data_IF_350455933243
#
_entry.id   IF_350455933243
#
_cell.length_a   1.000
_cell.length_b   1.000
_cell.length_c   1.000
_cell.angle_alpha   90.00
_cell.angle_beta   90.00
_cell.angle_gamma   90.00
#
_symmetry.space_group_name_H-M   'P 1'
#
loop_
_entity.id
_entity.type
_entity.pdbx_description
1 polymer ?
#
# COMPACT_ATOMS: atom_id res chain seq x y z
N UNK A 1 -3.86 9.11 0.12
CA UNK A 1 -4.16 9.46 -1.09
C UNK A 1 -4.35 7.79 -1.91
N UNK A 2 -5.08 7.21 -2.52
CA UNK A 2 -4.41 6.16 -3.02
C UNK A 2 -3.87 5.56 -4.39
N UNK A 3 -3.07 4.80 -4.75
CA UNK A 3 -2.47 4.90 -6.33
C UNK A 3 -3.77 5.31 -7.22
N UNK A 4 -3.31 5.87 -8.04
CA UNK A 4 -4.66 6.59 -9.54
C UNK A 4 -5.38 5.25 -10.07
N UNK A 5 -4.83 3.61 -10.31
CA UNK A 5 -5.46 2.91 -10.61
C UNK A 5 -6.70 2.07 -9.88
N UNK A 6 -6.23 2.26 -8.33
CA UNK A 6 -7.57 2.25 -7.36
C UNK A 6 -8.44 3.72 -7.30
N UNK A 7 -8.37 4.45 -8.04
CA UNK A 7 -9.53 4.98 -7.69
C UNK A 7 -11.04 4.58 -8.02
N UNK A 8 -11.70 4.45 -7.25
CA UNK A 8 -13.13 3.62 -7.73
C UNK A 8 -14.32 4.77 -7.89
N UNK A 9 -14.47 4.80 -9.53
CA UNK A 9 -15.32 6.03 -9.68
C UNK A 9 -15.90 5.97 -11.18
N UNK A 10 -16.97 6.27 -11.41
CA UNK A 10 -17.88 6.41 -12.76
C UNK A 10 -17.86 7.44 -13.21
N UNK A 11 -17.29 7.62 -14.60
CA UNK A 11 -18.00 8.47 -15.15
C UNK A 11 -19.02 8.42 -16.01
N UNK A 12 -19.76 9.82 -16.04
CA UNK A 12 -21.30 9.52 -16.32
C UNK A 12 -21.59 11.28 -17.04
N UNK A 13 -22.22 11.05 -18.20
CA UNK A 13 -22.58 12.84 -19.13
C UNK A 13 -21.78 13.75 -18.43
N UNK A 14 -20.06 13.43 -18.58
CA UNK A 14 -19.32 14.56 -17.76
C UNK A 14 -19.13 14.76 -16.72
N UNK A 15 -19.52 14.00 -15.47
CA UNK A 15 -19.25 13.77 -14.33
C UNK A 15 -18.80 12.77 -13.83
N UNK A 16 -17.74 13.19 -12.73
CA UNK A 16 -17.21 11.41 -11.79
C UNK A 16 -17.49 11.52 -10.89
N UNK A 17 -18.50 10.45 -10.51
CA UNK A 17 -19.49 9.92 -9.62
C UNK A 17 -18.43 8.86 -8.63
N UNK A 18 -17.52 9.80 -7.28
CA UNK A 18 -16.66 8.71 -6.41
C UNK A 18 -18.14 7.42 -6.03
N UNK A 19 -17.07 6.50 -5.91
CA UNK A 19 -18.36 5.39 -5.38
C UNK A 19 -17.55 5.33 -3.62
N UNK A 20 -18.10 5.90 -3.17
CA UNK A 20 -17.71 5.94 -1.31
C UNK A 20 -17.94 4.48 -0.75
N UNK A 21 -17.34 3.77 0.36
CA UNK A 21 -17.97 2.99 0.70
C UNK A 21 -19.15 3.53 2.06
N UNK A 22 -20.33 2.93 2.32
CA UNK A 22 -21.57 3.32 2.85
C UNK A 22 -21.50 2.51 4.31
N UNK A 23 -20.50 1.98 4.82
CA UNK A 23 -20.28 0.71 6.08
C UNK A 23 -21.44 -0.35 5.77
N UNK A 24 -21.81 -0.65 4.86
CA UNK A 24 -22.61 -1.88 4.39
C UNK A 24 -22.20 -3.17 4.93
N UNK A 25 -23.17 -4.29 5.44
CA UNK A 25 -22.35 -4.88 6.31
C UNK A 25 -21.38 -6.06 5.84
N UNK A 26 -21.51 -6.39 4.72
CA UNK A 26 -20.75 -6.74 3.30
C UNK A 26 -18.80 -5.77 3.73
N UNK A 27 -19.42 -4.26 3.75
CA UNK A 27 -17.98 -3.94 3.66
C UNK A 27 -16.94 -3.81 4.98
N UNK A 28 -17.71 -4.07 6.27
CA UNK A 28 -17.72 -3.86 6.90
C UNK A 28 -16.80 -5.44 7.39
N UNK A 29 -17.42 -6.52 6.89
CA UNK A 29 -16.74 -7.70 7.16
C UNK A 29 -15.78 -7.76 6.02
N UNK A 30 -15.26 -7.15 5.02
CA UNK A 30 -14.26 -7.15 4.23
C UNK A 30 -12.97 -6.29 5.03
N UNK A 31 -13.34 -5.34 5.76
CA UNK A 31 -12.93 -4.60 6.46
C UNK A 31 -12.11 -5.22 7.71
N UNK A 32 -12.93 -6.30 8.46
CA UNK A 32 -12.50 -6.76 9.80
C UNK A 32 -11.68 -8.13 8.86
N UNK A 33 -11.62 -9.04 8.24
CA UNK A 33 -10.75 -10.19 7.63
C UNK A 33 -9.69 -9.53 6.80
N UNK A 34 -9.38 -8.30 6.57
CA UNK A 34 -8.46 -7.75 6.14
C UNK A 34 -7.48 -7.01 7.59
N UNK A 35 -7.85 -6.42 8.63
CA UNK A 35 -7.47 -6.32 9.48
C UNK A 35 -6.82 -7.36 10.59
N UNK A 36 -7.68 -8.38 10.25
CA UNK A 36 -7.61 -9.89 11.49
C UNK A 36 -6.14 -10.84 10.33
N UNK A 37 -6.35 -10.51 8.88
CA UNK A 37 -5.64 -10.89 8.13
C UNK A 37 -4.01 -10.15 8.80
N UNK A 38 -3.36 -8.74 8.57
CA UNK A 38 -2.22 -8.22 8.64
C UNK A 38 -2.42 -8.77 10.54
N UNK A 39 -3.07 -8.37 10.70
CA UNK A 39 -3.18 -8.91 12.25
C UNK A 39 -2.58 -9.97 12.67
N UNK A 40 -2.91 -11.13 12.12
CA UNK A 40 -2.43 -12.94 12.38
C UNK A 40 -1.30 -12.68 11.40
N UNK A 41 -0.67 -11.87 10.63
CA UNK A 41 0.75 -12.00 10.00
C UNK A 41 1.91 -11.30 10.57
N UNK A 42 1.30 -10.70 11.54
CA UNK A 42 2.80 -10.16 12.46
C UNK A 42 3.72 -11.00 13.01
N UNK A 43 4.96 -10.99 12.62
CA UNK A 43 6.19 -11.86 12.75
C UNK A 43 6.20 -12.55 11.28
N UNK A 44 5.22 -13.07 10.27
CA UNK A 44 5.58 -13.75 9.19
C UNK A 44 6.21 -13.05 7.95
N UNK A 45 6.37 -13.84 7.18
CA UNK A 45 7.23 -13.06 5.69
C UNK A 45 5.62 -12.95 4.34
N UNK A 46 6.47 -11.27 4.14
CA UNK A 46 5.28 -10.74 2.98
C UNK A 46 4.70 -11.75 2.11
N UNK A 47 5.42 -12.76 1.73
CA UNK A 47 4.65 -13.75 0.51
C UNK A 47 3.80 -14.90 1.32
N UNK A 48 3.44 -14.44 2.23
CA UNK A 48 2.07 -15.51 3.26
C UNK A 48 1.22 -14.43 3.62
N UNK A 49 1.64 -13.33 3.86
CA UNK A 49 0.73 -12.20 4.18
C UNK A 49 0.31 -12.03 2.34
N UNK A 50 0.65 -11.56 1.28
CA UNK A 50 0.51 -11.39 0.09
C UNK A 50 -0.48 -12.56 -0.47
N UNK A 51 -0.37 -13.71 -0.33
CA UNK A 51 -1.18 -15.19 -0.75
C UNK A 51 -2.16 -15.05 0.07
N UNK A 52 -2.64 -15.07 1.34
CA UNK A 52 -3.53 -14.49 2.24
C UNK A 52 -4.74 -13.30 1.85
N UNK A 53 -3.85 -12.35 1.15
CA UNK A 53 -4.42 -11.00 0.36
C UNK A 53 -5.20 -11.41 -0.60
N UNK A 54 -4.15 -12.44 -1.78
CA UNK A 54 -4.81 -13.01 -2.55
C UNK A 54 -6.41 -13.72 -3.09
N UNK A 55 -5.97 -14.58 -1.62
CA UNK A 55 -6.80 -15.56 -1.43
C UNK A 55 -8.93 -14.33 -0.91
N UNK A 56 -7.87 -13.48 0.07
CA UNK A 56 -9.19 -12.66 0.12
C UNK A 56 -10.06 -12.33 -0.67
N UNK A 57 -9.22 -11.39 -2.19
CA UNK A 57 -9.64 -10.48 -3.41
C UNK A 57 -10.19 -11.69 -3.83
N UNK A 58 -10.13 -12.78 -4.24
CA UNK A 58 -10.54 -14.19 -5.24
C UNK A 58 -11.91 -13.97 -4.43
N UNK A 59 -12.46 -14.12 -3.17
CA UNK A 59 -13.34 -14.53 -2.09
C UNK A 59 -14.34 -13.21 -2.53
N UNK A 60 -13.67 -12.37 -2.22
CA UNK A 60 -14.43 -11.03 -2.13
C UNK A 60 -15.29 -10.64 -3.35
N UNK A 61 -14.52 -10.78 -4.34
CA UNK A 61 -14.61 -10.97 -6.07
C UNK A 61 -15.28 -11.60 -6.61
N UNK A 62 -15.80 -13.18 -5.37
CA UNK A 62 -16.91 -14.18 -6.67
C UNK A 62 -17.89 -13.72 -5.73
N UNK A 63 -18.13 -13.13 -5.02
CA UNK A 63 -19.36 -12.42 -4.18
C UNK A 63 -19.66 -11.11 -4.86
N UNK A 64 -19.26 -10.53 -5.70
CA UNK A 64 -19.29 -8.94 -6.06
C UNK A 64 -18.91 -7.58 -5.79
N UNK A 65 -17.88 -8.11 -4.85
CA UNK A 65 -16.92 -6.82 -4.46
C UNK A 65 -16.29 -6.57 -5.42
N UNK A 66 -15.70 -5.23 -5.91
CA UNK A 66 -14.45 -4.78 -6.97
C UNK A 66 -13.45 -5.04 -6.05
N UNK A 67 -12.93 -5.83 -6.56
CA UNK A 67 -11.42 -5.80 -6.14
C UNK A 67 -10.72 -4.30 -5.69
N UNK A 68 -10.51 -3.27 -6.53
CA UNK A 68 -10.58 -2.07 -6.16
C UNK A 68 -10.70 -1.66 -4.39
N UNK A 69 -11.73 -2.17 -4.40
CA UNK A 69 -12.11 -1.80 -2.63
C UNK A 69 -11.30 -2.31 -1.64
N UNK A 70 -11.32 -3.71 -2.09
CA UNK A 70 -9.86 -4.91 -1.26
C UNK A 70 -8.44 -4.25 -1.19
N UNK A 71 -8.05 -3.95 -2.43
CA UNK A 71 -6.60 -3.37 -2.96
C UNK A 71 -6.43 -2.37 -2.21
N UNK A 72 -7.23 -1.23 -2.05
CA UNK A 72 -7.45 -0.22 -1.48
C UNK A 72 -7.65 0.15 -0.45
N UNK A 73 -8.32 -0.74 0.57
CA UNK A 73 -8.39 -0.97 1.65
C UNK A 73 -6.85 -1.58 2.25
N UNK A 74 -6.14 -2.63 1.31
CA UNK A 74 -5.20 -3.15 1.83
C UNK A 74 -4.09 -2.19 1.72
N UNK A 75 -4.02 -1.30 0.97
CA UNK A 75 -3.28 0.04 0.55
C UNK A 75 -3.16 0.92 2.05
N UNK A 76 -4.40 0.67 2.72
CA UNK A 76 -4.16 1.75 3.98
C UNK A 76 -3.84 1.35 4.91
N UNK A 77 -4.13 -0.62 5.34
CA UNK A 77 -3.40 -1.44 6.19
C UNK A 77 -1.67 -1.04 6.27
N UNK A 78 -1.21 -1.63 4.75
CA UNK A 78 0.12 -1.29 4.38
C UNK A 78 0.56 -0.21 4.95
N UNK A 79 0.52 0.74 4.76
CA UNK A 79 0.64 1.86 5.74
C UNK A 79 1.25 2.01 6.96
N UNK A 80 0.47 1.13 7.56
CA UNK A 80 0.14 0.77 9.45
C UNK A 80 0.97 -0.47 9.96
N UNK A 81 1.60 -0.59 8.38
CA UNK A 81 3.10 -1.83 8.97
C UNK A 81 4.39 -1.36 8.88
N UNK A 82 5.01 -1.99 10.05
CA UNK A 82 6.29 -1.99 9.45
C UNK A 82 7.11 -3.25 9.16
N UNK A 83 7.78 -3.39 7.86
CA UNK A 83 8.73 -4.39 7.79
C UNK A 83 10.09 -4.33 7.58
N UNK A 84 10.82 -5.39 8.17
CA UNK A 84 12.03 -5.35 8.19
C UNK A 84 12.84 -6.40 7.53
N UNK A 85 13.45 -6.44 6.79
CA UNK A 85 14.87 -7.80 6.43
C UNK A 85 14.62 -8.70 7.64
N UNK A 86 14.68 -10.08 7.22
CA UNK A 86 15.05 -11.25 8.29
C UNK A 86 16.19 -10.60 9.30
N UNK A 87 16.64 -11.02 10.23
CA UNK A 87 17.65 -11.25 10.56
C UNK A 87 18.55 -12.46 10.55
N UNK A 88 19.92 -12.18 9.27
CA UNK A 88 20.06 -13.70 8.96
C UNK A 88 21.80 -13.08 9.88
N UNK A 89 22.57 -14.27 10.07
CA UNK A 89 23.94 -14.70 10.54
C UNK A 89 24.74 -14.54 9.26
N UNK A 90 24.27 -14.38 7.95
CA UNK A 90 25.13 -14.25 6.80
C UNK A 90 24.67 -13.57 5.82
N UNK A 91 25.71 -12.31 5.70
CA UNK A 91 24.78 -11.43 4.67
C UNK A 91 24.55 -12.33 3.39
N UNK A 92 23.28 -12.08 2.67
CA UNK A 92 22.48 -12.97 1.60
C UNK A 92 23.11 -12.98 0.13
N UNK A 93 24.34 -11.77 -0.15
CA UNK A 93 25.17 -11.55 -1.21
C UNK A 93 26.17 -12.42 -1.07
N UNK A 94 26.91 -12.84 0.08
CA UNK A 94 27.92 -13.47 0.76
C UNK A 94 27.25 -15.12 0.98
N UNK A 95 26.21 -15.33 1.40
CA UNK A 95 25.88 -16.60 1.25
C UNK A 95 25.41 -17.09 -0.34
N UNK A 96 24.91 -16.33 -1.42
CA UNK A 96 24.67 -16.60 -2.72
C UNK A 96 26.20 -16.95 -3.34
N UNK A 97 27.15 -16.44 -3.13
CA UNK A 97 28.50 -16.17 -3.65
C UNK A 97 29.02 -17.60 -3.16
N UNK A 98 28.86 -17.66 -2.01
CA UNK A 98 29.78 -19.00 -1.65
C UNK A 98 28.56 -20.43 -2.13
N UNK A 99 27.95 -20.37 -2.13
CA UNK A 99 26.43 -21.66 -2.89
C UNK A 99 27.24 -21.65 -4.23
N UNK A 100 26.72 -20.84 -4.84
CA UNK A 100 27.54 -20.44 -6.43
C UNK A 100 29.27 -21.12 -6.70
N UNK A 101 30.19 -20.00 -5.36
CA UNK A 101 31.62 -21.24 -6.08
C UNK A 101 31.61 -22.56 -5.83
N UNK A 102 30.89 -23.18 -4.79
CA UNK A 102 30.57 -24.98 -4.77
C UNK A 102 30.40 -25.33 -5.37
N UNK A 103 29.08 -24.80 -5.72
CA UNK A 103 28.14 -25.14 -7.53
C UNK A 103 28.77 -25.34 -8.29
N UNK A 104 29.65 -24.08 -8.85
CA UNK A 104 30.85 -24.23 -10.10
C UNK A 104 31.95 -24.88 -9.73
N UNK A 105 32.44 -25.25 -8.87
CA UNK A 105 33.53 -26.36 -8.39
C UNK A 105 33.60 -27.56 -8.47
N UNK A 106 31.84 -27.76 -8.52
CA UNK A 106 31.78 -29.58 -8.44
C UNK A 106 31.35 -29.84 -10.08
N UNK A 107 29.73 -29.30 -10.19
CA UNK A 107 28.82 -29.27 -10.89
C UNK A 107 29.07 -28.45 -12.40
N UNK A 108 30.60 -27.27 -12.35
CA UNK A 108 30.45 -26.44 -13.11
C UNK A 108 29.60 -25.55 -13.62
N UNK A 109 28.70 -25.07 -12.62
CA UNK A 109 27.95 -23.81 -12.27
C UNK A 109 26.64 -24.32 -12.33
N UNK A 110 25.80 -24.80 -12.82
CA UNK A 110 24.55 -25.48 -11.60
C UNK A 110 24.08 -26.60 -11.85
N UNK A 111 23.20 -27.41 -11.18
CA UNK A 111 22.80 -28.63 -11.01
C UNK A 111 21.06 -28.99 -11.21
N UNK A 112 20.37 -29.82 -11.28
CA UNK A 112 19.40 -30.01 -11.04
C UNK A 112 19.15 -30.93 -10.54
N UNK A 113 20.32 -31.54 -9.70
CA UNK A 113 19.67 -33.00 -9.06
C UNK A 113 19.75 -32.67 -7.93
N UNK A 114 18.94 -33.36 -6.71
CA UNK A 114 18.36 -32.41 -5.81
C UNK A 114 19.79 -32.98 -4.73
N UNK A 115 20.18 -34.18 -5.01
CA UNK A 115 21.35 -34.84 -3.97
C UNK A 115 22.45 -33.76 -3.87
N UNK A 116 23.06 -33.43 -5.42
CA UNK A 116 23.32 -32.43 -5.83
C UNK A 116 23.95 -31.44 -5.05
N UNK A 117 22.50 -30.63 -5.25
CA UNK A 117 21.97 -29.26 -4.29
C UNK A 117 22.34 -29.51 -3.18
N UNK A 118 21.55 -30.23 -2.38
CA UNK A 118 21.75 -30.79 -0.88
C UNK A 118 23.18 -31.02 -0.73
N UNK A 119 24.55 -31.46 -1.43
CA UNK A 119 25.77 -31.64 -1.20
C UNK A 119 26.62 -30.12 -1.03
N UNK A 120 26.43 -29.25 -2.46
CA UNK A 120 26.86 -28.18 -2.34
C UNK A 120 26.21 -27.11 -1.16
N UNK A 121 25.04 -26.93 -1.19
CA UNK A 121 24.32 -26.32 0.52
C UNK A 121 24.95 -26.95 1.43
N UNK A 122 25.05 -28.11 2.20
CA UNK A 122 25.99 -28.31 3.08
C UNK A 122 27.94 -27.95 3.12
N UNK A 123 28.36 -28.06 1.82
CA UNK A 123 29.92 -27.56 1.89
C UNK A 123 29.91 -26.13 1.96
N UNK A 124 28.69 -25.14 1.74
CA UNK A 124 28.53 -23.72 1.28
C UNK A 124 28.51 -23.17 3.22
N UNK A 125 27.34 -24.01 3.70
CA UNK A 125 26.70 -23.76 4.87
C UNK A 125 28.38 -23.75 5.83
N UNK A 126 29.04 -25.69 5.99
CA UNK A 126 30.24 -25.60 6.46
C UNK A 126 31.25 -24.39 6.48
N UNK A 127 31.62 -23.58 5.17
CA UNK A 127 32.49 -22.96 5.16
C UNK A 127 32.11 -21.85 6.08
N UNK A 128 31.13 -21.54 5.45
CA UNK A 128 30.40 -20.30 6.37
C UNK A 128 30.06 -20.14 7.91
N UNK A 129 30.24 -21.29 8.54
CA UNK A 129 30.16 -22.13 9.45
C UNK A 129 28.69 -21.78 10.48
N UNK A 130 27.80 -21.99 9.48
CA UNK A 130 26.05 -21.86 9.39
C UNK A 130 25.44 -22.82 9.67
N UNK A 131 24.23 -23.54 9.89
CA UNK A 131 23.76 -24.38 9.74
C UNK A 131 23.07 -24.27 8.16
N UNK A 132 22.49 -25.39 7.44
CA UNK A 132 21.88 -25.49 6.22
C UNK A 132 21.02 -24.61 6.18
N UNK A 133 19.76 -24.32 7.41
CA UNK A 133 18.80 -23.92 7.34
C UNK A 133 18.83 -22.70 7.43
N UNK A 134 19.94 -21.92 8.19
CA UNK A 134 20.17 -20.84 8.29
C UNK A 134 20.83 -20.19 6.82
N UNK A 135 21.61 -20.76 6.14
CA UNK A 135 21.76 -20.56 5.19
C UNK A 135 20.80 -20.49 3.73
N UNK A 136 19.52 -21.62 4.11
CA UNK A 136 18.31 -21.73 3.25
C UNK A 136 17.77 -20.42 3.20
N UNK A 137 17.56 -19.68 4.48
CA UNK A 137 16.72 -18.55 4.94
C UNK A 137 17.66 -17.35 4.59
N UNK A 138 19.28 -17.65 4.75
CA UNK A 138 20.16 -16.37 4.31
C UNK A 138 20.40 -15.88 2.71
N UNK A 139 19.77 -16.94 1.63
CA UNK A 139 20.19 -17.01 0.29
C UNK A 139 19.18 -15.52 -0.18
N UNK A 140 18.07 -15.45 0.32
CA UNK A 140 17.31 -14.94 -0.23
C UNK A 140 16.32 -13.66 0.55
N UNK A 141 16.75 -13.41 1.88
CA UNK A 141 16.27 -12.84 2.87
C UNK A 141 16.34 -10.76 2.67
N UNK A 142 16.91 -10.57 1.20
CA UNK A 142 17.33 -9.79 0.72
C UNK A 142 16.00 -9.61 -0.30
N UNK A 143 15.17 -10.01 -0.68
CA UNK A 143 14.09 -10.07 -1.70
C UNK A 143 12.95 -9.34 -0.52
N UNK A 144 11.96 -8.80 -1.56
CA UNK A 144 11.07 -8.04 -0.98
C UNK A 144 9.63 -8.93 0.09
N UNK A 145 9.41 -9.67 -1.32
CA UNK A 145 8.68 -10.87 -0.62
C UNK A 145 8.98 -11.59 0.34
N UNK A 146 10.41 -11.33 0.87
CA UNK A 146 10.76 -12.25 2.38
C UNK A 146 10.91 -11.12 3.12
N UNK A 147 10.59 -10.02 2.98
CA UNK A 147 10.58 -8.83 4.35
C UNK A 147 9.71 -9.38 5.47
N UNK A 148 9.68 -9.41 6.67
CA UNK A 148 8.85 -9.63 7.73
C UNK A 148 7.92 -8.54 7.90
N UNK A 149 6.61 -8.97 8.50
CA UNK A 149 6.20 -8.09 9.21
C UNK A 149 5.87 -7.59 10.72
N UNK A 150 7.15 -6.56 10.87
CA UNK A 150 7.48 -6.14 12.62
C UNK A 150 5.92 -5.81 13.46
N UNK A 151 5.65 -5.11 12.63
CA UNK A 151 4.26 -4.44 13.54
C UNK A 151 2.97 -3.61 12.49
N UNK A 152 2.29 -4.02 13.34
CA UNK A 152 0.80 -3.76 12.52
C UNK A 152 0.04 -2.75 13.58
N UNK A 153 -0.43 -1.48 12.82
CA UNK A 153 -0.90 -0.65 13.89
C UNK A 153 -2.26 -0.82 13.47
N UNK A 154 -2.99 -1.27 14.21
CA UNK A 154 -4.29 -1.72 14.27
C UNK A 154 -5.44 -0.82 14.17
N UNK A 155 -6.76 -0.53 13.54
CA UNK A 155 -7.36 0.03 13.04
C UNK A 155 -9.46 -0.31 13.45
N UNK A 156 -10.20 0.31 13.54
CA UNK A 156 -11.10 -0.36 14.11
C UNK A 156 -11.87 -0.30 12.63
N UNK A 157 -12.95 -1.61 11.84
CA UNK A 157 -13.61 -1.35 10.72
C UNK A 157 -13.94 -0.14 10.10
N UNK A 158 -14.95 0.35 10.95
CA UNK A 158 -15.61 1.67 10.46
C UNK A 158 -14.84 3.03 10.19
N UNK A 159 -13.51 3.14 10.86
CA UNK A 159 -12.47 4.35 10.92
C UNK A 159 -11.65 3.70 10.00
N UNK A 160 -10.97 2.01 9.08
CA UNK A 160 -11.01 1.95 8.04
C UNK A 160 -11.59 2.34 6.65
N UNK A 161 -12.78 2.43 6.94
CA UNK A 161 -13.87 2.38 5.71
C UNK A 161 -13.50 4.34 6.08
N UNK A 162 -13.75 5.04 6.70
CA UNK A 162 -13.50 6.51 6.63
C UNK A 162 -12.45 6.99 6.25
N UNK A 163 -10.95 6.12 6.66
CA UNK A 163 -9.69 6.63 5.98
C UNK A 163 -9.94 6.35 4.29
N UNK A 164 -10.75 5.23 4.02
CA UNK A 164 -10.32 4.99 2.97
C UNK A 164 -11.31 5.93 1.93
N UNK A 165 -12.98 6.59 2.13
CA UNK A 165 -13.23 7.48 1.64
C UNK A 165 -12.49 8.78 1.50
N UNK A 166 -11.79 9.03 2.42
CA UNK A 166 -11.16 10.64 2.35
C UNK A 166 -10.05 10.02 1.55
N UNK A 167 -9.46 8.89 1.34
CA UNK A 167 -8.03 8.81 0.27
C UNK A 167 -8.54 8.75 -0.71
N UNK A 168 -9.95 8.07 -1.13
CA UNK A 168 -10.50 7.90 -2.38
C UNK A 168 -10.86 9.39 -2.71
N UNK A 169 -11.46 10.05 -1.97
CA UNK A 169 -11.89 11.51 -2.24
C UNK A 169 -10.20 12.57 -2.68
N UNK A 170 -9.26 12.11 -1.75
CA UNK A 170 -8.06 12.66 -2.17
C UNK A 170 -7.20 12.83 -3.81
N UNK A 171 -7.48 11.16 -4.04
CA UNK A 171 -7.36 10.50 -5.31
C UNK A 171 -7.72 11.36 -6.08
N UNK A 172 -9.40 11.53 -6.04
CA UNK A 172 -10.07 12.06 -7.12
C UNK A 172 -9.22 13.90 -7.60
N UNK A 173 -9.36 14.21 -6.41
CA UNK A 173 -9.25 15.65 -5.92
C UNK A 173 -7.89 16.30 -6.68
N UNK A 174 -6.85 14.88 -6.50
CA UNK A 174 -5.26 15.72 -7.17
C UNK A 174 -5.29 15.52 -8.57
N UNK A 175 -6.22 14.97 -9.17
CA UNK A 175 -6.74 15.23 -10.56
C UNK A 175 -7.15 16.49 -11.11
N UNK A 176 -7.64 17.43 -9.97
CA UNK A 176 -8.44 18.10 -10.47
C UNK A 176 -7.74 19.45 -11.13
N UNK A 177 -8.63 20.11 -12.43
CA UNK A 177 -7.81 21.67 -12.54
C UNK A 177 -8.03 22.88 -11.26
N UNK A 178 -9.18 22.18 -11.19
CA UNK A 178 -9.37 23.11 -9.94
C UNK A 178 -10.54 22.96 -9.04
N UNK A 179 -10.72 23.10 -8.17
CA UNK A 179 -11.43 23.33 -7.01
C UNK A 179 -12.66 24.52 -6.77
N UNK A 180 -13.52 24.20 -7.18
CA UNK A 180 -14.95 25.38 -6.49
C UNK A 180 -15.66 25.41 -5.53
N UNK A 181 -15.34 26.24 -3.89
CA UNK A 181 -15.81 25.78 -3.06
C UNK A 181 -16.92 26.87 -3.05
N UNK A 182 -18.27 26.83 -2.58
CA UNK A 182 -19.69 27.48 -2.89
C UNK A 182 -20.06 27.38 -1.88
N UNK A 183 -20.21 28.53 -0.64
CA UNK A 183 -21.01 28.00 0.58
C UNK A 183 -21.88 29.62 0.87
N UNK A 184 -22.50 29.31 1.77
CA UNK A 184 -23.43 30.62 2.44
C UNK A 184 -22.96 30.57 3.84
N UNK A 185 -21.82 29.86 4.75
CA UNK A 185 -21.80 29.37 6.01
C UNK A 185 -21.28 31.18 6.58
N UNK A 186 -21.49 31.16 7.83
CA UNK A 186 -20.78 32.48 8.45
C UNK A 186 -19.70 32.80 8.11
N UNK A 187 -19.00 34.19 8.46
CA UNK A 187 -17.77 34.68 7.97
C UNK A 187 -17.24 33.84 8.96
N UNK A 188 -17.76 33.51 9.88
CA UNK A 188 -16.15 32.75 10.81
C UNK A 188 -15.73 31.50 10.37
N UNK A 189 -16.34 30.28 9.81
CA UNK A 189 -16.05 29.29 8.91
C UNK A 189 -15.43 29.49 7.64
N UNK A 190 -15.93 30.55 7.07
CA UNK A 190 -14.95 31.49 5.72
C UNK A 190 -13.66 31.35 5.87
N UNK A 191 -13.98 31.94 6.93
CA UNK A 191 -12.05 32.69 7.75
C UNK A 191 -11.51 31.67 7.66
N UNK A 192 -11.99 30.32 8.38
CA UNK A 192 -10.96 29.22 8.44
C UNK A 192 -10.49 28.68 7.32
N UNK A 193 -11.41 28.59 6.39
CA UNK A 193 -10.95 27.90 4.54
C UNK A 193 -10.04 28.63 4.24
N UNK A 194 -10.22 30.45 4.03
CA UNK A 194 -9.37 30.83 4.04
C UNK A 194 -8.31 31.03 4.28
N UNK A 195 -7.73 30.72 5.70
CA UNK A 195 -6.90 30.78 6.88
C UNK A 195 -6.00 29.54 6.49
N UNK A 196 -6.72 28.53 5.51
CA UNK A 196 -5.96 27.10 5.33
C UNK A 196 -5.30 26.94 3.67
N UNK A 197 -6.44 28.03 3.43
CA UNK A 197 -5.43 28.11 1.93
C UNK A 197 -4.97 28.52 1.87
N UNK A 198 -5.03 29.99 2.37
CA UNK A 198 -3.13 30.58 2.75
C UNK A 198 -2.28 30.14 3.22
N UNK A 199 -2.27 29.39 4.28
CA UNK A 199 -1.29 28.59 4.89
C UNK A 199 -0.84 27.80 3.85
N UNK A 200 -1.40 27.35 3.27
CA UNK A 200 -0.96 26.02 2.57
C UNK A 200 -0.72 26.62 1.26
N UNK A 201 -0.43 27.99 1.06
CA UNK A 201 0.15 28.66 -0.15
C UNK A 201 -0.51 28.40 -1.50
N UNK A 202 -1.55 28.38 -1.62
CA UNK A 202 -2.43 27.74 -2.48
C UNK A 202 -2.69 28.98 -3.82
N UNK A 203 -2.85 28.77 -4.82
CA UNK A 203 -3.61 29.95 -5.51
C UNK A 203 -4.97 30.08 -5.51
N UNK A 204 -5.62 30.70 -5.42
CA UNK A 204 -6.81 31.11 -5.23
C UNK A 204 -7.55 32.72 -6.03
N UNK A 205 -9.25 32.44 -6.06
CA UNK A 205 -9.85 33.66 -6.48
C UNK A 205 -10.94 33.23 -5.35
N UNK A 206 -11.27 34.46 -4.81
CA UNK A 206 -12.44 34.37 -4.53
C UNK A 206 -13.27 35.88 -4.19
N UNK A 207 -14.80 35.45 -4.44
CA UNK A 207 -15.66 36.46 -4.86
C UNK A 207 -16.74 36.21 -3.96
N UNK A 208 -17.15 37.09 -3.72
CA UNK A 208 -18.97 37.35 -3.35
C UNK A 208 -19.81 37.54 -4.10
N UNK A 209 -20.94 36.49 -4.06
CA UNK A 209 -22.10 36.72 -5.01
C UNK A 209 -23.13 36.01 -4.33
N UNK A 210 -24.59 37.22 -4.60
CA UNK A 210 -25.95 36.78 -3.85
C UNK A 210 -25.45 36.26 -2.40
N UNK A 211 -24.91 36.37 -1.67
CA UNK A 211 -23.93 36.60 -0.28
C UNK A 211 -23.82 34.80 -0.32
N UNK A 212 -23.46 34.50 -0.93
CA UNK A 212 -22.53 33.22 -1.31
C UNK A 212 -21.20 33.32 -1.13
N UNK A 213 -20.07 33.16 -0.64
CA UNK A 213 -18.73 33.13 -0.82
C UNK A 213 -18.26 32.11 -2.03
N UNK A 214 -17.93 32.40 -3.25
CA UNK A 214 -17.05 31.35 -4.24
C UNK A 214 -15.84 31.48 -4.48
N UNK A 215 -15.32 30.40 -3.81
CA UNK A 215 -13.85 30.57 -3.63
C UNK A 215 -13.64 29.23 -4.92
N UNK A 216 -12.47 29.62 -5.80
CA UNK A 216 -11.43 28.82 -7.03
C UNK A 216 -10.46 28.60 -6.43
N UNK A 217 -9.94 27.50 -6.20
CA UNK A 217 -8.43 26.86 -5.82
C UNK A 217 -7.98 26.11 -7.06
N UNK A 218 -6.81 26.74 -7.46
CA UNK A 218 -6.14 25.61 -8.38
C UNK A 218 -6.07 24.13 -7.70
N UNK A 219 -6.14 23.55 -8.75
CA UNK A 219 -6.14 22.24 -8.22
C UNK A 219 -4.40 21.73 -8.83
N UNK A 220 -4.07 20.32 -8.31
CA UNK A 220 -2.70 20.33 -8.75
C UNK A 220 -2.31 19.60 -10.30
N UNK A 221 -3.55 19.37 -11.46
CA UNK A 221 -3.57 19.18 -12.54
C UNK A 221 -2.98 20.46 -13.06
N UNK A 222 -3.26 21.86 -12.76
CA UNK A 222 -3.32 23.01 -13.56
C UNK A 222 -1.91 23.40 -13.44
N UNK A 223 -1.06 22.72 -12.57
CA UNK A 223 0.50 23.21 -12.87
C UNK A 223 1.18 22.44 -13.49
N UNK A 224 2.11 22.50 -14.08
CA UNK A 224 2.92 22.28 -15.48
C UNK A 224 4.35 21.82 -14.44
N UNK A 225 4.49 21.98 -13.24
CA UNK A 225 5.54 21.36 -12.65
C UNK A 225 5.33 21.94 -11.18
N UNK A 226 5.73 20.35 -10.16
CA UNK A 226 5.42 20.30 -8.81
C UNK A 226 4.10 19.90 -8.03
N UNK A 227 3.96 19.27 -9.16
CA UNK A 227 2.25 18.77 -8.81
C UNK A 227 1.84 17.56 -7.35
N UNK A 228 3.18 17.14 -6.95
CA UNK A 228 3.70 16.25 -5.83
C UNK A 228 3.50 17.37 -4.32
N UNK A 229 4.20 18.43 -4.06
CA UNK A 229 4.52 18.89 -3.25
C UNK A 229 3.71 19.48 -2.33
#
# INVERSE_FOLDING_TARGET
MLPSPLLRARSWKGRLIILFVRGRPVELELAKDLIDTYQSHVGKKLWELSSALEDLEEYYESIGIDYKLVRGLSTILERRCEFSRPDTLVQPRRARKKVFEWCNLEFGGFTAVQEERNSVLNKAAWDLGISRDELEEALWADLEENLELISFENIEEEELLRVYNQSLLQTALFRALNLVLTTRAPGREVRKVLREVKFRKLMYQAEKRGGALILRIDGPASVMKMTTR
#
